data_IF_288282732858
#
_entry.id   IF_288282732858
#
_cell.length_a   1.000
_cell.length_b   1.000
_cell.length_c   1.000
_cell.angle_alpha   90.00
_cell.angle_beta   90.00
_cell.angle_gamma   90.00
#
_symmetry.space_group_name_H-M   'P 1'
#
loop_
_entity.id
_entity.type
_entity.pdbx_description
1 polymer ?
#
# COMPACT_ATOMS: atom_id res chain seq x y z
N UNK A 1 52.61 56.85 45.12
CA UNK A 1 52.94 57.99 46.12
C UNK A 1 51.00 59.08 45.11
N UNK A 2 50.51 58.87 45.64
CA UNK A 2 49.04 59.54 45.41
C UNK A 2 48.77 60.17 44.17
N UNK A 3 47.93 59.90 43.37
CA UNK A 3 47.58 60.82 42.17
C UNK A 3 45.57 60.55 42.41
N UNK A 4 45.27 62.09 42.65
CA UNK A 4 44.03 62.34 42.97
C UNK A 4 42.57 62.32 41.98
N UNK A 5 41.81 61.64 42.58
CA UNK A 5 40.57 61.58 42.20
C UNK A 5 40.09 62.44 41.99
N UNK A 6 39.38 62.86 40.62
CA UNK A 6 38.44 63.93 39.77
C UNK A 6 37.29 63.34 39.53
N UNK A 7 35.90 63.14 39.70
CA UNK A 7 34.64 62.85 39.59
C UNK A 7 34.38 63.53 38.69
N UNK A 8 34.08 63.50 37.30
CA UNK A 8 32.79 64.49 36.53
C UNK A 8 31.82 63.59 36.22
N UNK A 9 30.54 63.95 36.80
CA UNK A 9 29.09 63.34 36.67
C UNK A 9 29.00 63.69 35.28
N UNK A 10 28.48 62.75 33.81
CA UNK A 10 28.07 63.00 32.87
C UNK A 10 26.80 62.32 33.34
N UNK A 11 26.05 63.42 33.16
CA UNK A 11 24.39 62.80 32.85
C UNK A 11 24.32 62.21 31.49
N UNK A 12 24.05 60.58 31.87
CA UNK A 12 23.37 60.22 30.16
C UNK A 12 21.55 60.19 30.57
N UNK A 13 21.86 61.27 29.58
CA UNK A 13 19.99 61.02 28.77
C UNK A 13 19.70 59.66 28.26
N UNK A 14 19.12 58.35 28.94
CA UNK A 14 18.57 57.34 28.27
C UNK A 14 17.57 57.45 27.40
N UNK A 15 17.17 58.05 26.94
CA UNK A 15 16.71 57.85 25.41
C UNK A 15 15.90 56.55 25.14
N UNK A 16 14.52 56.51 25.69
CA UNK A 16 13.53 55.50 26.01
C UNK A 16 13.19 55.62 24.38
N UNK A 17 14.44 54.42 23.51
CA UNK A 17 13.78 54.09 22.31
C UNK A 17 12.55 53.56 22.40
N UNK A 18 11.01 53.74 21.99
CA UNK A 18 10.05 53.31 21.91
C UNK A 18 10.78 51.88 20.42
N UNK A 19 10.80 51.40 20.91
CA UNK A 19 11.09 50.10 19.89
C UNK A 19 10.07 50.08 19.06
N UNK A 20 9.85 50.28 18.04
CA UNK A 20 8.53 49.56 17.24
C UNK A 20 8.53 48.38 17.07
N UNK A 21 8.05 47.54 17.97
CA UNK A 21 7.62 46.13 17.95
C UNK A 21 7.81 45.97 16.20
N UNK A 22 8.78 45.33 15.93
CA UNK A 22 9.12 44.41 14.34
C UNK A 22 7.82 44.37 13.95
N UNK A 23 7.01 44.90 13.18
CA UNK A 23 5.44 44.15 12.50
C UNK A 23 5.19 42.87 12.82
N UNK A 24 4.41 42.73 13.54
CA UNK A 24 4.35 40.91 13.73
C UNK A 24 4.19 40.52 12.69
N UNK A 25 4.84 39.75 11.76
CA UNK A 25 4.63 38.67 10.57
C UNK A 25 3.64 38.19 10.85
N UNK A 26 2.23 38.18 10.73
CA UNK A 26 0.72 37.40 10.65
C UNK A 26 1.00 36.34 9.84
N UNK A 27 1.38 35.30 10.30
CA UNK A 27 2.12 33.87 9.49
C UNK A 27 0.91 33.07 9.40
N UNK A 28 -0.18 33.34 8.29
CA UNK A 28 -2.01 33.04 8.19
C UNK A 28 -1.17 31.44 7.10
N UNK A 29 -1.94 30.46 7.58
CA UNK A 29 -1.83 29.44 6.55
C UNK A 29 -3.23 29.51 6.16
N UNK A 30 -3.42 29.17 4.67
CA UNK A 30 -4.11 29.74 3.82
C UNK A 30 -4.32 28.35 3.03
N UNK A 31 -5.30 27.81 2.11
CA UNK A 31 -5.40 27.03 1.21
C UNK A 31 -5.96 27.25 0.00
N UNK A 32 -5.74 26.45 -1.20
CA UNK A 32 -5.62 26.34 -2.23
C UNK A 32 -6.79 24.88 -2.77
N UNK A 33 -8.16 24.76 -3.07
CA UNK A 33 -8.87 25.27 -2.92
C UNK A 33 -8.62 26.43 -0.94
N UNK A 34 -9.61 27.41 -1.03
CA UNK A 34 -9.92 27.66 0.45
C UNK A 34 -10.72 26.91 1.04
N UNK A 35 -11.18 27.13 2.70
CA UNK A 35 -12.01 26.44 3.44
C UNK A 35 -12.05 25.06 3.54
N UNK A 36 -10.21 24.47 3.44
CA UNK A 36 -9.87 22.93 3.53
C UNK A 36 -9.51 23.03 4.98
N UNK A 37 -10.41 21.68 5.55
CA UNK A 37 -9.43 21.28 6.87
C UNK A 37 -7.63 20.76 6.77
N UNK A 38 -7.59 21.51 7.71
CA UNK A 38 -5.94 21.16 7.38
C UNK A 38 -5.84 20.83 9.36
N UNK A 39 -5.08 19.37 9.34
CA UNK A 39 -4.78 18.93 10.60
C UNK A 39 -3.15 19.05 10.46
N UNK A 40 -2.47 19.62 11.21
CA UNK A 40 -1.11 19.45 11.65
C UNK A 40 -0.84 18.86 13.49
N UNK A 41 -0.17 17.43 13.02
CA UNK A 41 -0.03 16.77 13.87
C UNK A 41 1.93 16.74 14.17
N UNK A 42 2.44 16.97 15.36
CA UNK A 42 3.86 16.96 15.87
C UNK A 42 3.85 17.27 16.89
N UNK A 43 4.57 18.18 17.61
CA UNK A 43 4.81 18.13 19.00
C UNK A 43 3.55 18.82 19.30
N UNK A 44 2.81 19.60 18.56
CA UNK A 44 1.48 19.94 19.14
C UNK A 44 0.79 19.57 18.13
N UNK A 45 -0.58 19.30 18.09
CA UNK A 45 -1.70 18.94 17.31
C UNK A 45 -2.69 19.59 17.10
N UNK A 46 -3.04 20.41 15.95
CA UNK A 46 -3.71 21.55 15.73
C UNK A 46 -4.71 21.41 14.30
N UNK A 47 -6.11 21.10 14.61
CA UNK A 47 -6.70 20.97 13.51
C UNK A 47 -7.67 21.82 13.12
N UNK A 48 -7.92 22.73 12.22
CA UNK A 48 -8.96 23.92 11.96
C UNK A 48 -9.75 23.86 10.01
N UNK A 49 -10.19 24.66 10.06
CA UNK A 49 -10.43 25.20 8.37
C UNK A 49 -9.78 26.74 8.33
N UNK A 50 -8.61 26.46 7.12
CA UNK A 50 -8.36 27.61 6.67
C UNK A 50 -9.19 28.71 6.75
N UNK A 51 -8.36 30.01 6.80
CA UNK A 51 -7.27 30.48 6.78
C UNK A 51 -7.41 29.99 8.20
N UNK A 52 -5.86 29.63 9.27
CA UNK A 52 -5.63 29.19 10.29
C UNK A 52 -4.22 29.73 11.06
N UNK A 53 -4.16 30.40 11.98
CA UNK A 53 -2.75 31.42 12.32
C UNK A 53 -2.31 30.26 13.18
N UNK A 54 -0.93 30.53 13.05
CA UNK A 54 0.39 29.56 13.29
C UNK A 54 0.88 29.97 14.16
N UNK A 55 0.71 31.60 14.67
CA UNK A 55 1.77 32.42 15.55
C UNK A 55 2.16 31.35 16.80
N UNK A 56 1.17 30.58 17.26
CA UNK A 56 1.55 29.55 18.37
C UNK A 56 2.60 28.30 18.35
N UNK A 57 2.61 27.96 17.39
CA UNK A 57 3.07 26.78 16.29
C UNK A 57 4.46 26.60 16.71
N UNK A 58 4.90 25.59 17.37
CA UNK A 58 6.23 25.77 18.10
C UNK A 58 7.39 25.56 16.46
N UNK A 59 8.49 25.73 17.07
CA UNK A 59 9.24 24.68 16.12
C UNK A 59 9.43 23.27 16.12
N UNK A 60 9.22 22.42 15.05
CA UNK A 60 9.02 20.63 15.18
C UNK A 60 8.62 20.54 13.81
N UNK A 61 8.83 19.17 13.45
CA UNK A 61 8.24 18.57 12.65
C UNK A 61 6.74 17.86 12.54
N UNK A 62 6.29 18.17 11.28
CA UNK A 62 4.58 18.08 11.77
C UNK A 62 4.10 17.10 10.13
N UNK A 63 3.06 16.40 10.83
CA UNK A 63 2.64 15.78 9.68
C UNK A 63 1.20 16.76 9.42
N UNK A 64 1.39 16.65 7.90
CA UNK A 64 -0.09 17.86 7.52
C UNK A 64 -0.70 17.05 6.45
N UNK A 65 -1.89 16.58 7.30
CA UNK A 65 -3.23 16.77 5.86
C UNK A 65 -4.07 17.59 5.87
N UNK A 66 -4.26 17.39 4.50
CA UNK A 66 -5.48 18.25 3.97
C UNK A 66 -6.77 17.22 3.30
N UNK A 67 -7.74 17.40 3.98
CA UNK A 67 -9.20 17.04 3.47
C UNK A 67 -10.01 17.85 3.44
N UNK A 68 -11.14 17.71 2.53
CA UNK A 68 -12.03 18.58 2.10
C UNK A 68 -12.90 18.12 0.48
N UNK A 69 -13.85 18.74 0.38
CA UNK A 69 -14.40 18.52 -0.65
C UNK A 69 -13.90 19.03 -2.28
N UNK A 70 -14.36 17.86 -3.16
CA UNK A 70 -13.31 17.65 -4.43
C UNK A 70 -11.40 18.31 -4.59
N UNK A 71 -11.34 18.08 -3.37
CA UNK A 71 -10.00 17.86 -3.51
C UNK A 71 -9.14 16.59 -2.79
N UNK A 72 -8.63 16.01 -3.27
CA UNK A 72 -7.74 14.83 -2.83
C UNK A 72 -7.53 14.68 -1.54
N UNK A 73 -7.38 13.52 -0.84
CA UNK A 73 -6.73 13.49 0.68
C UNK A 73 -5.01 13.87 0.23
N UNK A 74 -4.50 14.86 1.17
CA UNK A 74 -2.94 15.26 0.35
C UNK A 74 -2.89 14.95 2.14
N UNK A 75 -1.35 14.29 2.07
CA UNK A 75 -0.42 14.25 3.08
C UNK A 75 1.10 14.33 2.88
N UNK A 76 1.59 15.48 3.60
CA UNK A 76 2.54 15.56 3.54
C UNK A 76 3.47 15.79 4.97
N UNK A 77 4.99 16.34 4.98
CA UNK A 77 5.61 16.93 6.15
C UNK A 77 5.71 18.34 5.90
N UNK A 78 5.53 18.96 7.07
CA UNK A 78 5.64 20.51 7.00
C UNK A 78 6.55 20.47 8.24
N UNK A 79 8.48 21.24 8.35
CA UNK A 79 9.02 21.34 9.12
C UNK A 79 8.71 23.27 9.43
N UNK A 80 8.93 22.94 10.75
CA UNK A 80 8.93 24.89 11.32
C UNK A 80 10.24 24.73 11.80
N UNK A 81 11.18 25.74 11.52
CA UNK A 81 11.96 25.85 11.96
C UNK A 81 12.12 27.14 13.17
N UNK A 82 13.48 27.30 14.19
CA UNK A 82 13.27 28.04 15.55
C UNK A 82 12.82 29.39 14.91
N UNK A 83 13.56 29.96 13.78
CA UNK A 83 13.06 31.49 13.87
C UNK A 83 11.06 31.59 12.58
N UNK A 84 10.68 30.23 12.34
CA UNK A 84 9.34 30.66 12.30
C UNK A 84 8.82 30.17 10.83
N UNK A 85 10.48 30.14 10.06
CA UNK A 85 9.99 29.36 8.58
C UNK A 85 9.40 28.41 8.52
N UNK A 86 8.52 28.23 7.50
CA UNK A 86 7.94 26.71 7.66
C UNK A 86 8.50 26.37 6.19
N UNK A 87 8.82 24.84 5.88
CA UNK A 87 9.50 24.22 4.89
C UNK A 87 8.67 23.11 4.84
N UNK A 88 8.15 22.37 3.00
CA UNK A 88 7.49 21.34 3.05
C UNK A 88 8.21 20.55 2.42
N UNK A 89 8.22 19.16 3.18
CA UNK A 89 9.33 18.16 2.59
C UNK A 89 7.67 17.05 1.89
N UNK A 90 7.75 16.88 0.97
CA UNK A 90 7.12 15.56 0.55
C UNK A 90 7.91 13.79 1.21
N UNK A 91 7.47 13.56 1.98
CA UNK A 91 7.92 11.97 2.32
C UNK A 91 7.58 10.99 1.34
N UNK A 92 8.02 11.61 -0.24
CA UNK A 92 7.58 10.33 -0.76
C UNK A 92 8.56 10.73 -2.47
N UNK A 93 9.80 9.39 -2.40
CA UNK A 93 10.58 10.04 -3.16
C UNK A 93 10.70 7.99 -4.11
N UNK A 94 11.41 8.22 -4.58
CA UNK A 94 12.37 6.52 -5.33
C UNK A 94 12.67 6.09 -4.10
N UNK A 95 13.02 6.82 -3.17
CA UNK A 95 13.78 5.92 -1.96
C UNK A 95 13.12 4.74 -1.10
N UNK A 96 11.46 4.87 -1.51
CA UNK A 96 10.29 4.03 -1.17
C UNK A 96 10.29 2.89 -1.53
N UNK A 97 11.12 2.71 -3.13
CA UNK A 97 11.71 1.09 -3.06
C UNK A 97 12.69 0.48 -2.51
N UNK A 98 13.17 0.80 -1.72
CA UNK A 98 13.88 0.26 -0.94
C UNK A 98 13.25 -0.12 0.25
N UNK A 99 12.14 0.28 0.57
CA UNK A 99 11.68 0.31 1.75
C UNK A 99 10.27 -1.40 1.34
N UNK A 100 10.46 -2.18 2.46
CA UNK A 100 9.36 -2.97 2.51
C UNK A 100 8.12 -2.44 2.10
N UNK A 101 6.85 -3.20 1.03
CA UNK A 101 5.66 -2.81 0.97
C UNK A 101 4.85 -2.59 2.13
N UNK A 102 4.26 -1.28 2.01
CA UNK A 102 3.48 -0.45 3.26
C UNK A 102 4.22 0.24 4.58
N UNK A 103 5.50 0.21 4.39
CA UNK A 103 6.55 1.11 5.35
C UNK A 103 6.37 2.42 5.58
N UNK A 104 6.08 2.49 4.02
CA UNK A 104 6.29 4.73 3.35
C UNK A 104 4.79 4.87 4.07
N UNK A 105 3.87 4.24 3.92
CA UNK A 105 2.81 4.93 3.99
C UNK A 105 2.47 4.48 5.77
N UNK A 106 3.12 3.41 6.49
CA UNK A 106 3.24 3.64 8.20
C UNK A 106 4.21 4.64 8.65
N UNK A 107 5.10 4.84 8.15
CA UNK A 107 5.90 6.06 8.41
C UNK A 107 5.00 7.73 8.34
N UNK A 108 4.13 7.33 7.06
CA UNK A 108 3.22 8.52 7.09
C UNK A 108 1.94 8.65 7.79
N UNK A 109 1.55 7.23 8.92
CA UNK A 109 0.77 7.83 9.76
C UNK A 109 -0.77 7.34 8.91
N UNK A 110 -0.08 6.59 7.82
CA UNK A 110 -1.63 5.92 6.85
C UNK A 110 -1.47 4.21 7.26
N UNK A 111 -2.10 4.02 8.59
CA UNK A 111 -1.58 2.87 9.09
C UNK A 111 -2.66 1.79 8.49
N UNK A 112 -3.97 1.91 7.99
CA UNK A 112 -4.98 0.38 7.25
C UNK A 112 -4.03 0.74 6.22
N UNK A 113 -3.35 1.48 4.85
CA UNK A 113 -2.53 1.20 4.19
C UNK A 113 -1.85 0.74 3.96
N UNK A 114 -0.94 0.97 5.13
CA UNK A 114 0.86 0.26 5.31
C UNK A 114 0.41 -0.71 5.80
N UNK A 115 -0.65 -1.03 6.37
CA UNK A 115 -0.85 -2.89 6.76
C UNK A 115 -1.44 -3.50 5.73
N UNK A 116 -1.72 -3.02 4.98
CA UNK A 116 -2.75 -4.00 4.13
C UNK A 116 -1.62 -4.11 3.32
N UNK A 117 -0.67 -3.45 2.50
CA UNK A 117 0.66 -3.82 1.33
C UNK A 117 1.66 -4.23 2.34
N UNK A 118 1.98 -4.09 3.75
CA UNK A 118 2.94 -4.97 4.66
C UNK A 118 2.55 -6.37 4.53
N UNK A 119 0.91 -6.91 5.12
CA UNK A 119 0.17 -8.13 4.64
C UNK A 119 0.50 -8.80 3.63
N UNK A 120 -0.24 -7.78 2.53
CA UNK A 120 0.04 -8.68 1.10
C UNK A 120 1.19 -9.12 0.65
N UNK A 121 2.23 -8.41 1.42
CA UNK A 121 3.77 -8.06 0.80
C UNK A 121 4.62 -9.40 1.24
N UNK A 122 4.07 -9.09 2.85
CA UNK A 122 4.51 -10.84 3.08
C UNK A 122 4.07 -11.70 3.11
N UNK A 123 2.54 -12.02 2.48
CA UNK A 123 2.07 -12.89 2.57
C UNK A 123 2.37 -13.90 1.19
N UNK A 124 2.60 -13.05 0.32
CA UNK A 124 3.11 -13.24 -1.35
C UNK A 124 4.42 -13.77 -1.18
N UNK A 125 5.68 -12.82 -0.34
CA UNK A 125 6.65 -13.60 -0.08
C UNK A 125 6.68 -14.85 0.71
N UNK A 126 6.31 -14.93 1.27
CA UNK A 126 6.25 -16.06 2.14
C UNK A 126 5.79 -17.53 1.26
N UNK A 127 4.76 -17.51 0.89
CA UNK A 127 4.37 -18.25 -0.38
C UNK A 127 5.40 -18.44 -1.51
N UNK A 128 6.15 -17.57 -1.83
CA UNK A 128 7.01 -17.77 -2.69
C UNK A 128 8.43 -18.53 -2.18
N UNK A 129 8.52 -17.99 -0.83
CA UNK A 129 9.77 -19.07 -0.23
C UNK A 129 9.20 -20.77 0.57
N UNK A 130 7.85 -20.66 0.68
CA UNK A 130 7.55 -22.11 1.03
C UNK A 130 7.79 -22.77 -0.46
N UNK A 131 7.18 -22.01 -1.57
CA UNK A 131 7.51 -22.93 -2.50
C UNK A 131 8.65 -22.95 -3.32
N UNK A 132 9.64 -22.40 -2.59
CA UNK A 132 11.09 -22.13 -3.02
C UNK A 132 11.74 -23.34 -2.50
N UNK A 133 11.56 -24.12 -1.00
CA UNK A 133 11.48 -24.92 -0.35
C UNK A 133 11.25 -26.65 -0.94
N UNK A 134 10.02 -26.37 -1.76
CA UNK A 134 9.03 -27.28 -2.09
C UNK A 134 9.82 -27.96 -3.17
N UNK A 135 10.38 -26.53 -4.15
CA UNK A 135 10.69 -26.73 -5.65
C UNK A 135 12.69 -27.51 -5.42
N UNK A 136 13.07 -27.13 -4.37
CA UNK A 136 14.59 -28.03 -3.91
C UNK A 136 13.98 -29.32 -3.75
N UNK A 137 12.85 -29.82 -2.73
CA UNK A 137 12.83 -31.45 -2.68
C UNK A 137 12.46 -32.08 -3.84
N UNK A 138 11.62 -31.00 -4.83
CA UNK A 138 11.51 -32.18 -6.10
C UNK A 138 12.48 -31.87 -6.59
N UNK A 139 13.33 -31.18 -6.85
CA UNK A 139 14.91 -31.14 -7.73
C UNK A 139 15.46 -32.63 -7.22
N UNK A 140 15.94 -32.68 -5.58
CA UNK A 140 16.75 -33.78 -5.04
C UNK A 140 15.87 -34.89 -5.69
N UNK A 141 14.60 -34.75 -6.24
CA UNK A 141 13.62 -36.12 -6.24
C UNK A 141 13.69 -36.49 -8.00
N UNK A 142 13.93 -35.07 -8.95
CA UNK A 142 14.40 -35.45 -10.24
C UNK A 142 15.38 -35.94 -10.32
N UNK A 143 16.41 -35.29 -9.34
CA UNK A 143 17.98 -35.94 -9.24
C UNK A 143 18.19 -37.42 -9.06
N UNK A 144 17.02 -38.28 -8.13
CA UNK A 144 16.94 -39.40 -7.84
C UNK A 144 16.44 -40.30 -8.86
N UNK A 145 15.48 -39.38 -9.70
CA UNK A 145 14.67 -40.61 -10.76
C UNK A 145 15.73 -40.56 -11.97
N UNK A 146 16.24 -39.35 -12.45
CA UNK A 146 18.03 -39.21 -13.40
C UNK A 146 18.86 -40.58 -13.04
N UNK A 147 18.93 -40.73 -11.93
CA UNK A 147 19.64 -41.20 -11.54
C UNK A 147 19.51 -43.13 -11.66
N UNK A 148 18.00 -43.01 -11.16
CA UNK A 148 17.82 -44.26 -11.57
C UNK A 148 17.13 -44.84 -13.50
N UNK A 149 17.15 -43.84 -13.76
CA UNK A 149 17.12 -44.06 -15.57
C UNK A 149 18.39 -43.78 -15.94
N UNK A 150 19.42 -43.71 -15.43
CA UNK A 150 21.10 -44.00 -15.76
C UNK A 150 21.79 -45.23 -15.68
N UNK A 151 21.04 -45.59 -14.34
CA UNK A 151 21.17 -47.18 -13.62
C UNK A 151 20.69 -47.95 -14.33
N UNK A 152 19.05 -47.70 -15.21
CA UNK A 152 18.77 -48.87 -15.67
C UNK A 152 18.57 -49.87 -16.64
N UNK A 153 18.59 -51.21 -16.38
CA UNK A 153 19.35 -52.26 -17.19
C UNK A 153 18.32 -53.07 -17.70
N UNK A 154 17.72 -52.96 -18.79
CA UNK A 154 16.55 -53.98 -19.61
C UNK A 154 15.72 -53.18 -19.82
N UNK A 155 14.63 -53.34 -20.60
CA UNK A 155 13.19 -52.41 -21.34
C UNK A 155 12.87 -52.32 -20.38
N UNK A 156 11.80 -53.13 -19.24
CA UNK A 156 10.92 -52.71 -18.15
C UNK A 156 11.36 -52.34 -17.27
N UNK A 157 12.77 -51.98 -16.74
CA UNK A 157 13.22 -51.06 -16.06
C UNK A 157 13.77 -49.95 -16.38
N UNK A 158 13.79 -49.92 -18.07
CA UNK A 158 14.09 -48.38 -18.78
C UNK A 158 12.60 -47.53 -18.62
N UNK A 159 11.62 -48.48 -19.04
CA UNK A 159 10.18 -47.96 -18.95
C UNK A 159 9.90 -47.12 -18.07
N UNK A 160 10.06 -48.01 -16.33
CA UNK A 160 9.56 -47.79 -15.15
C UNK A 160 10.39 -46.29 -14.82
N UNK A 161 11.55 -46.29 -14.93
CA UNK A 161 12.54 -45.25 -14.85
C UNK A 161 12.16 -43.90 -15.61
N UNK A 162 12.08 -44.15 -16.76
CA UNK A 162 11.24 -43.09 -18.01
C UNK A 162 10.44 -42.72 -17.46
N UNK A 163 9.62 -43.28 -16.61
CA UNK A 163 7.98 -42.80 -16.65
C UNK A 163 8.08 -41.93 -14.81
N UNK A 164 9.07 -42.27 -13.80
CA UNK A 164 9.61 -41.93 -12.76
C UNK A 164 9.89 -40.38 -12.89
N UNK A 165 11.00 -40.61 -14.11
CA UNK A 165 12.02 -38.77 -14.52
C UNK A 165 11.00 -38.19 -15.06
N UNK A 166 9.81 -38.35 -16.09
CA UNK A 166 9.24 -37.36 -16.55
C UNK A 166 8.26 -36.64 -15.65
N UNK A 167 7.54 -37.87 -14.35
CA UNK A 167 6.34 -37.56 -13.52
C UNK A 167 7.32 -36.64 -12.92
N UNK A 168 8.52 -36.46 -11.80
CA UNK A 168 9.82 -35.88 -11.29
C UNK A 168 9.94 -34.52 -11.91
N UNK A 169 10.43 -34.44 -12.81
CA UNK A 169 10.35 -33.38 -14.44
C UNK A 169 9.05 -32.39 -14.19
N UNK A 170 7.74 -32.95 -14.29
CA UNK A 170 6.24 -31.97 -14.11
C UNK A 170 6.71 -31.55 -13.00
N UNK A 171 6.41 -32.39 -11.57
CA UNK A 171 6.62 -31.85 -10.25
C UNK A 171 7.36 -30.73 -10.31
N UNK A 172 8.59 -30.83 -10.86
CA UNK A 172 9.75 -30.05 -10.35
C UNK A 172 9.22 -28.43 -11.36
N UNK A 173 8.55 -28.65 -12.41
CA UNK A 173 8.32 -27.80 -13.52
C UNK A 173 7.27 -26.71 -13.08
N UNK A 174 5.72 -27.53 -12.39
CA UNK A 174 4.86 -26.90 -11.65
C UNK A 174 4.85 -25.93 -9.85
N UNK A 175 5.98 -26.51 -9.47
CA UNK A 175 6.53 -26.07 -8.66
C UNK A 175 7.48 -24.75 -8.34
N UNK A 176 8.28 -24.82 -9.38
CA UNK A 176 8.42 -23.44 -10.21
C UNK A 176 8.04 -22.55 -11.05
N UNK A 177 6.97 -22.97 -11.61
CA UNK A 177 5.80 -21.75 -12.05
C UNK A 177 5.44 -21.16 -10.57
N UNK A 178 4.74 -22.09 -9.93
CA UNK A 178 4.12 -21.73 -8.56
C UNK A 178 4.55 -20.90 -8.09
N UNK A 179 6.22 -21.05 -7.60
CA UNK A 179 7.14 -19.66 -6.68
C UNK A 179 7.55 -18.98 -7.81
N UNK A 180 7.93 -18.92 -8.97
CA UNK A 180 7.22 -17.72 -10.04
C UNK A 180 6.34 -16.33 -10.12
N UNK A 181 5.07 -17.48 -9.69
CA UNK A 181 3.83 -16.65 -9.53
C UNK A 181 3.88 -15.65 -8.17
N UNK A 182 4.30 -16.60 -7.10
CA UNK A 182 4.21 -16.06 -5.68
C UNK A 182 4.82 -14.47 -6.04
N UNK A 183 6.62 -15.08 -6.42
CA UNK A 183 7.60 -14.03 -6.38
C UNK A 183 6.95 -12.49 -7.01
N UNK A 184 6.13 -13.38 -8.29
CA UNK A 184 5.89 -11.92 -9.00
C UNK A 184 4.67 -11.41 -8.24
N UNK A 185 3.74 -11.81 -7.76
CA UNK A 185 2.93 -10.86 -7.02
C UNK A 185 3.32 -10.01 -5.96
N UNK A 186 4.88 -10.69 -4.89
CA UNK A 186 4.94 -9.80 -4.19
C UNK A 186 6.40 -8.70 -4.56
N UNK A 187 6.72 -9.28 -6.17
CA UNK A 187 7.21 -7.80 -6.75
C UNK A 187 6.35 -6.97 -6.79
N UNK A 188 5.20 -6.92 -7.21
CA UNK A 188 4.27 -6.37 -8.10
C UNK A 188 3.89 -5.19 -7.41
N UNK A 189 3.35 -6.29 -5.40
CA UNK A 189 2.88 -5.28 -4.33
C UNK A 189 4.20 -4.56 -3.89
N UNK A 190 5.21 -4.69 -3.75
CA UNK A 190 6.39 -3.64 -3.58
C UNK A 190 6.62 -2.85 -4.80
N UNK A 191 6.25 -3.40 -6.02
CA UNK A 191 6.23 -2.06 -6.96
C UNK A 191 4.95 -1.03 -6.94
N UNK A 192 3.88 -1.75 -6.64
CA UNK A 192 2.90 -1.15 -6.64
C UNK A 192 2.88 0.05 -5.42
N UNK A 193 3.48 -0.20 -4.29
CA UNK A 193 3.40 0.38 -2.74
C UNK A 193 4.18 1.34 -2.51
N UNK A 194 5.11 1.28 -3.69
CA UNK A 194 6.43 2.47 -4.08
C UNK A 194 5.71 3.35 -5.37
N UNK A 195 4.89 2.81 -6.11
CA UNK A 195 4.67 3.83 -7.48
C UNK A 195 3.65 5.05 -6.52
N UNK A 196 2.47 4.00 -5.88
CA UNK A 196 1.40 4.67 -4.99
C UNK A 196 2.21 5.61 -3.91
N UNK A 197 2.53 5.43 -3.23
CA UNK A 197 3.64 6.37 -2.61
C UNK A 197 4.27 7.50 -2.95
N UNK A 198 4.73 7.57 -4.18
CA UNK A 198 5.89 8.27 -4.84
C UNK A 198 4.92 8.85 -5.83
N UNK A 199 4.39 8.44 -6.89
CA UNK A 199 3.69 8.74 -8.14
C UNK A 199 2.20 9.22 -7.77
N UNK A 200 1.30 8.29 -7.27
CA UNK A 200 -0.22 8.36 -7.39
C UNK A 200 -0.77 8.70 -5.73
N UNK A 201 -0.22 9.41 -4.53
CA UNK A 201 -0.25 9.74 -4.01
C UNK A 201 0.12 11.42 -4.13
N UNK A 202 -1.22 12.34 -4.15
CA UNK A 202 -0.88 13.93 -4.14
C UNK A 202 0.34 14.01 -3.25
N UNK A 203 0.93 14.73 -3.08
CA UNK A 203 1.54 15.95 -1.91
C UNK A 203 1.29 16.99 -2.37
N UNK A 204 1.02 17.63 -0.54
CA UNK A 204 0.60 19.40 -0.98
C UNK A 204 1.72 19.89 -1.60
N UNK A 205 1.15 21.28 -2.31
CA UNK A 205 2.62 22.52 -2.41
C UNK A 205 2.22 23.48 -1.73
N UNK A 206 3.12 23.89 -1.43
CA UNK A 206 3.16 25.23 -0.27
C UNK A 206 4.22 26.22 -1.11
N UNK A 207 3.49 27.61 -1.13
CA UNK A 207 3.82 28.52 -1.95
C UNK A 207 3.94 30.05 -0.78
N UNK A 208 4.65 30.78 -0.39
CA UNK A 208 5.17 32.21 0.12
C UNK A 208 4.28 33.43 -0.46
N UNK A 209 3.32 34.19 0.09
CA UNK A 209 2.78 35.33 -0.56
C UNK A 209 4.12 36.41 -0.12
N UNK A 210 3.75 37.38 -0.87
CA UNK A 210 4.15 38.70 -0.38
C UNK A 210 3.88 39.27 1.19
N UNK A 211 2.73 38.98 1.37
CA UNK A 211 2.51 38.89 2.85
C UNK A 211 2.88 38.13 3.80
N UNK A 212 3.90 37.18 3.17
CA UNK A 212 4.44 35.84 4.38
C UNK A 212 3.63 35.24 4.19
N UNK A 213 2.38 35.35 4.42
CA UNK A 213 0.83 34.00 4.32
C UNK A 213 1.33 32.71 3.71
N UNK A 214 1.47 31.70 4.07
CA UNK A 214 1.60 30.05 3.52
C UNK A 214 0.56 29.80 2.96
N UNK A 215 0.14 29.41 1.63
CA UNK A 215 -0.65 28.94 0.74
C UNK A 215 -0.20 27.54 0.75
N UNK A 216 -0.89 26.83 1.12
CA UNK A 216 -0.46 25.49 0.79
C UNK A 216 -1.66 24.90 -0.38
N UNK A 217 -1.56 24.34 -1.46
CA UNK A 217 -2.29 23.67 -2.31
C UNK A 217 -2.49 22.45 -2.81
N UNK A 218 -3.49 21.77 -3.16
CA UNK A 218 -4.02 20.70 -2.98
C UNK A 218 -4.15 21.02 -4.77
N UNK A 219 -3.64 19.99 -5.73
CA UNK A 219 -4.16 19.69 -6.72
C UNK A 219 -6.01 19.40 -6.81
N UNK A 220 -6.63 19.89 -8.17
CA UNK A 220 -8.67 19.38 -7.56
C UNK A 220 -8.12 17.57 -8.51
N UNK A 221 -9.18 17.31 -7.77
CA UNK A 221 -9.95 15.60 -7.87
C UNK A 221 -10.57 15.53 -8.79
N UNK A 222 -10.12 14.87 -9.78
CA UNK A 222 -10.77 14.46 -11.18
C UNK A 222 -11.25 12.84 -11.50
N UNK A 223 -12.40 12.63 -11.87
CA UNK A 223 -12.87 11.23 -11.85
C UNK A 223 -11.88 10.41 -12.59
N UNK A 224 -11.35 11.14 -14.18
CA UNK A 224 -10.40 10.04 -14.85
C UNK A 224 -8.94 9.67 -14.31
N UNK A 225 -8.52 11.07 -13.19
CA UNK A 225 -7.40 10.93 -12.18
C UNK A 225 -7.38 9.51 -11.53
N UNK A 226 -8.49 9.68 -10.82
CA UNK A 226 -9.12 8.22 -9.77
C UNK A 226 -8.98 7.30 -11.01
N UNK A 227 -9.93 7.16 -11.51
CA UNK A 227 -9.94 5.91 -12.63
C UNK A 227 -8.55 5.52 -13.25
N UNK A 228 -8.24 6.19 -13.69
CA UNK A 228 -6.53 5.67 -13.89
C UNK A 228 -5.34 5.62 -13.22
N UNK A 229 -5.48 5.48 -11.88
CA UNK A 229 -4.87 5.56 -10.37
C UNK A 229 -5.22 4.02 -10.00
N UNK A 230 -6.95 4.04 -9.82
CA UNK A 230 -7.54 2.68 -9.48
C UNK A 230 -6.97 1.45 -10.18
N UNK A 231 -6.73 1.75 -12.00
CA UNK A 231 -6.57 1.01 -12.84
C UNK A 231 -4.67 0.11 -12.68
N UNK A 232 -4.07 1.71 -12.31
CA UNK A 232 -2.87 0.80 -11.94
C UNK A 232 -2.72 0.29 -10.86
N UNK A 233 -4.13 0.57 -9.62
CA UNK A 233 -3.42 0.07 -8.51
C UNK A 233 -4.59 0.13 -7.61
N UNK A 234 -4.91 -1.10 -7.22
CA UNK A 234 -6.86 -1.39 -6.90
C UNK A 234 -6.69 -0.79 -5.99
N UNK A 235 -7.78 0.06 -5.09
CA UNK A 235 -8.17 1.19 -4.34
C UNK A 235 -7.52 2.66 -4.54
N UNK A 236 -6.66 3.10 -5.50
CA UNK A 236 -5.88 4.39 -5.34
C UNK A 236 -6.67 5.28 -5.64
N UNK A 237 -7.62 5.03 -6.33
CA UNK A 237 -8.58 6.56 -6.83
C UNK A 237 -9.90 6.49 -5.87
N UNK A 238 -10.14 5.51 -5.47
CA UNK A 238 -10.40 5.85 -4.12
C UNK A 238 -10.12 6.90 -3.07
N UNK A 239 -8.95 6.42 -2.66
CA UNK A 239 -7.29 7.28 -1.84
C UNK A 239 -7.70 8.29 -2.21
N UNK A 240 -7.36 8.59 -3.37
CA UNK A 240 -7.27 9.58 -4.54
C UNK A 240 -7.98 10.72 -3.67
N UNK A 241 -9.53 10.06 -4.02
CA UNK A 241 -10.63 11.00 -3.87
C UNK A 241 -11.13 11.21 -1.91
N UNK A 242 -9.97 10.60 -1.63
CA UNK A 242 -10.43 11.34 0.44
C UNK A 242 -10.60 10.20 0.61
N UNK A 243 -11.30 8.87 0.30
CA UNK A 243 -11.87 7.30 0.42
C UNK A 243 -11.14 6.33 0.99
N UNK A 244 -10.25 6.86 1.90
CA UNK A 244 -8.93 5.91 2.14
C UNK A 244 -9.76 4.03 2.94
N UNK A 245 -11.11 4.45 3.31
CA UNK A 245 -11.72 2.98 3.97
C UNK A 245 -11.29 2.26 2.63
N UNK A 246 -12.34 3.12 1.93
CA UNK A 246 -13.07 1.96 0.62
C UNK A 246 -11.87 1.51 -0.26
N UNK A 247 -10.65 2.46 -0.24
CA UNK A 247 -9.89 2.09 -1.04
C UNK A 247 -8.82 0.95 -0.47
N UNK A 248 -8.59 1.14 0.64
CA UNK A 248 -8.11 -0.23 1.62
C UNK A 248 -8.64 -1.55 1.24
N UNK A 249 -10.13 -1.71 1.17
CA UNK A 249 -10.53 -2.19 0.72
C UNK A 249 -10.71 -2.95 -0.66
N UNK A 250 -10.46 -2.31 -1.19
CA UNK A 250 -10.41 -2.82 -2.67
C UNK A 250 -8.70 -3.65 -2.94
N UNK A 251 -7.68 -2.76 -2.19
CA UNK A 251 -7.02 -3.51 -2.56
C UNK A 251 -6.57 -4.78 -1.62
N UNK A 252 -7.20 -5.15 -0.25
CA UNK A 252 -6.98 -6.09 0.52
C UNK A 252 -7.85 -6.77 -0.16
N UNK A 253 -9.50 -6.84 -0.76
CA UNK A 253 -9.73 -7.45 -1.75
C UNK A 253 -9.38 -8.59 -2.52
N UNK A 254 -8.15 -7.42 -3.60
CA UNK A 254 -7.91 -8.33 -4.50
C UNK A 254 -6.59 -8.79 -4.09
N UNK A 255 -6.00 -8.23 -3.32
CA UNK A 255 -4.82 -9.07 -2.65
C UNK A 255 -5.06 -10.54 -1.78
N UNK A 256 -6.45 -10.54 -1.61
CA UNK A 256 -6.77 -11.55 -1.02
C UNK A 256 -7.06 -12.86 -2.19
N UNK A 257 -7.73 -12.12 -3.18
CA UNK A 257 -8.37 -13.15 -3.74
C UNK A 257 -6.99 -13.64 -5.08
N UNK A 258 -6.27 -12.46 -5.74
CA UNK A 258 -4.66 -13.11 -5.99
C UNK A 258 -3.85 -14.17 -5.44
N UNK A 259 -4.56 -14.07 -3.68
CA UNK A 259 -3.70 -15.16 -3.13
C UNK A 259 -4.54 -16.62 -3.13
N UNK A 260 -6.06 -16.40 -3.08
CA UNK A 260 -6.94 -17.30 -3.35
C UNK A 260 -7.09 -18.28 -4.38
N UNK A 261 -6.03 -17.58 -5.61
CA UNK A 261 -6.08 -17.94 -6.88
C UNK A 261 -4.89 -18.98 -6.81
N UNK A 262 -3.73 -18.69 -6.61
CA UNK A 262 -3.17 -19.10 -6.21
C UNK A 262 -2.83 -20.04 -5.23
N UNK A 263 -3.66 -20.64 -4.41
CA UNK A 263 -3.57 -21.81 -3.94
C UNK A 263 -4.44 -22.87 -4.51
N UNK A 264 -5.87 -22.42 -5.00
CA UNK A 264 -6.34 -23.15 -5.68
C UNK A 264 -5.69 -23.57 -6.60
N UNK A 265 -4.85 -22.55 -7.64
CA UNK A 265 -3.82 -23.25 -8.94
C UNK A 265 -3.16 -24.17 -8.46
N UNK A 266 -2.63 -24.01 -7.47
CA UNK A 266 -1.63 -25.01 -7.08
C UNK A 266 -2.23 -26.56 -6.55
N UNK A 267 -3.50 -26.48 -5.73
CA UNK A 267 -4.21 -27.39 -5.72
C UNK A 267 -4.66 -27.67 -7.01
N UNK A 268 -4.74 -27.48 -8.18
CA UNK A 268 -5.21 -28.31 -9.36
C UNK A 268 -4.58 -28.81 -10.03
N UNK A 269 -2.75 -28.58 -9.53
CA UNK A 269 -1.51 -28.54 -10.73
C UNK A 269 -1.70 -30.35 -9.89
N UNK A 270 -1.77 -30.07 -8.35
CA UNK A 270 -1.93 -31.47 -7.89
C UNK A 270 -2.90 -32.33 -8.45
N UNK A 271 -4.19 -31.93 -8.80
CA UNK A 271 -5.11 -32.56 -9.09
C UNK A 271 -5.12 -33.86 -10.30
N UNK A 272 -4.19 -32.19 -11.56
CA UNK A 272 -4.07 -32.96 -12.74
C UNK A 272 -2.66 -34.25 -12.53
N UNK A 273 -1.92 -33.79 -11.70
CA UNK A 273 -0.89 -35.28 -11.56
C UNK A 273 -1.68 -36.18 -11.46
N UNK A 274 -2.26 -36.27 -10.23
CA UNK A 274 -3.31 -37.58 -9.61
C UNK A 274 -4.07 -37.84 -11.02
N UNK A 275 -4.69 -37.01 -11.53
CA UNK A 275 -5.43 -37.65 -13.40
C UNK A 275 -4.42 -38.22 -14.19
N UNK A 276 -3.08 -37.58 -14.36
CA UNK A 276 -2.38 -38.09 -15.32
C UNK A 276 -1.63 -39.65 -14.93
N UNK A 277 -1.32 -39.76 -14.03
CA UNK A 277 -1.02 -40.58 -12.82
C UNK A 277 -1.98 -41.59 -13.35
N UNK A 278 -3.16 -41.35 -12.95
CA UNK A 278 -4.64 -42.57 -12.99
C UNK A 278 -4.59 -43.11 -14.43
N UNK A 279 -4.67 -42.06 -15.31
CA UNK A 279 -4.50 -42.67 -17.35
C UNK A 279 -3.65 -43.21 -17.28
N UNK A 280 -1.59 -42.89 -16.97
CA UNK A 280 -0.97 -44.36 -17.17
C UNK A 280 -1.56 -45.58 -16.86
N UNK A 281 -2.03 -45.67 -15.73
CA UNK A 281 -2.73 -46.81 -15.22
C UNK A 281 -3.38 -47.62 -15.72
N UNK A 282 -4.46 -46.71 -16.81
CA UNK A 282 -5.78 -47.16 -17.00
C UNK A 282 -5.27 -47.50 -18.62
N UNK A 283 -4.29 -46.70 -18.95
CA UNK A 283 -3.08 -47.19 -20.77
C UNK A 283 -2.22 -48.56 -20.68
N UNK A 284 -2.03 -48.92 -19.10
CA UNK A 284 -1.81 -50.14 -18.76
C UNK A 284 -2.26 -51.29 -18.07
N UNK A 285 -3.46 -51.36 -18.42
CA UNK A 285 -4.47 -52.19 -17.95
C UNK A 285 -4.79 -52.98 -18.96
N UNK A 286 -3.94 -54.45 -18.89
CA UNK A 286 -4.64 -55.63 -19.57
C UNK A 286 -5.98 -56.33 -19.76
N UNK A 287 -6.64 -56.41 -18.70
CA UNK A 287 -7.77 -57.23 -18.39
C UNK A 287 -8.76 -56.41 -18.48
N UNK A 288 -9.97 -57.07 -19.19
CA UNK A 288 -11.45 -56.37 -18.90
C UNK A 288 -11.78 -55.26 -17.75
N UNK A 289 -11.68 -56.43 -16.88
CA UNK A 289 -11.81 -55.68 -14.65
C UNK A 289 -11.14 -55.04 -14.55
N UNK A 290 -9.90 -55.14 -15.36
CA UNK A 290 -8.77 -54.01 -14.51
C UNK A 290 -9.31 -52.72 -15.10
N UNK A 291 -9.42 -52.90 -16.65
CA UNK A 291 -9.59 -51.58 -17.44
C UNK A 291 -11.05 -50.72 -16.86
N UNK A 292 -12.14 -51.35 -16.32
CA UNK A 292 -13.34 -51.39 -15.68
C UNK A 292 -13.10 -50.48 -14.39
N UNK A 293 -12.14 -51.12 -13.85
CA UNK A 293 -11.63 -50.41 -12.10
C UNK A 293 -10.96 -49.14 -12.50
N UNK A 294 -9.82 -49.13 -13.80
CA UNK A 294 -9.11 -47.91 -14.03
C UNK A 294 -9.84 -46.99 -14.12
N UNK A 295 -11.37 -47.26 -15.11
CA UNK A 295 -11.91 -46.52 -15.80
C UNK A 295 -12.72 -45.49 -15.31
N UNK A 296 -12.86 -46.09 -13.69
CA UNK A 296 -13.72 -45.03 -12.73
C UNK A 296 -12.95 -44.64 -11.89
N UNK A 297 -11.83 -44.76 -11.44
CA UNK A 297 -10.56 -43.78 -11.08
C UNK A 297 -10.52 -42.90 -11.64
N UNK A 298 -10.25 -42.95 -13.06
CA UNK A 298 -9.41 -41.76 -14.15
C UNK A 298 -10.93 -40.88 -14.28
N UNK A 299 -11.91 -41.55 -14.68
CA UNK A 299 -12.99 -40.76 -14.23
C UNK A 299 -13.03 -40.08 -13.29
N UNK A 300 -13.12 -40.36 -11.53
CA UNK A 300 -12.93 -39.74 -10.38
C UNK A 300 -11.87 -38.85 -10.48
N UNK A 301 -10.73 -39.02 -11.31
CA UNK A 301 -9.69 -38.24 -10.82
C UNK A 301 -9.77 -36.97 -11.81
N UNK A 302 -10.71 -37.30 -13.07
CA UNK A 302 -10.52 -36.13 -13.99
C UNK A 302 -11.89 -35.26 -13.23
N UNK A 303 -13.29 -36.11 -12.85
CA UNK A 303 -13.83 -35.00 -12.25
C UNK A 303 -13.48 -34.20 -10.94
N UNK A 304 -12.29 -34.45 -10.16
CA UNK A 304 -11.97 -33.71 -9.30
C UNK A 304 -10.79 -32.61 -9.61
N UNK A 305 -10.37 -32.79 -10.77
CA UNK A 305 -9.17 -32.24 -11.72
C UNK A 305 -10.14 -31.15 -12.31
N UNK A 306 -11.30 -31.38 -12.76
CA UNK A 306 -12.25 -30.36 -13.67
C UNK A 306 -12.75 -29.31 -12.45
N UNK A 307 -13.77 -29.71 -11.54
CA UNK A 307 -13.79 -29.17 -10.31
C UNK A 307 -13.06 -28.11 -9.74
N UNK A 308 -11.62 -28.22 -9.64
CA UNK A 308 -10.52 -27.45 -9.26
C UNK A 308 -10.39 -26.40 -10.50
N UNK A 309 -10.25 -27.01 -11.77
CA UNK A 309 -10.17 -26.09 -12.93
C UNK A 309 -11.37 -24.31 -12.89
N UNK A 310 -12.37 -24.99 -12.82
CA UNK A 310 -13.90 -24.51 -12.91
C UNK A 310 -13.90 -23.57 -11.54
N UNK A 311 -13.31 -24.07 -10.32
CA UNK A 311 -13.06 -22.93 -9.19
C UNK A 311 -11.91 -22.15 -9.61
N UNK A 312 -10.72 -22.53 -9.97
CA UNK A 312 -9.72 -21.68 -10.54
C UNK A 312 -9.73 -20.61 -11.26
N UNK A 313 -10.56 -20.85 -12.35
CA UNK A 313 -11.21 -19.66 -13.35
C UNK A 313 -12.37 -18.65 -12.72
N UNK A 314 -13.50 -19.63 -12.03
CA UNK A 314 -13.96 -18.51 -10.58
C UNK A 314 -13.38 -17.24 -9.89
N UNK A 315 -12.55 -18.14 -9.74
CA UNK A 315 -11.78 -16.74 -8.65
C UNK A 315 -11.38 -15.53 -9.51
N UNK A 316 -10.46 -16.33 -10.54
CA UNK A 316 -9.67 -15.56 -11.05
C UNK A 316 -11.28 -14.27 -11.91
N UNK A 317 -11.94 -15.17 -12.37
CA UNK A 317 -13.54 -13.85 -12.81
C UNK A 317 -14.05 -13.19 -11.78
N UNK A 318 -13.93 -13.13 -10.54
CA UNK A 318 -14.22 -12.88 -9.44
C UNK A 318 -13.16 -11.93 -8.99
N UNK A 319 -11.58 -11.53 -8.97
CA UNK A 319 -10.61 -11.07 -9.05
C UNK A 319 -10.99 -10.13 -10.28
N UNK A 320 -11.13 -10.35 -11.35
CA UNK A 320 -11.29 -9.40 -12.34
C UNK A 320 -12.31 -8.61 -11.94
N UNK A 321 -13.74 -9.18 -11.61
CA UNK A 321 -14.61 -8.31 -11.24
C UNK A 321 -14.55 -6.91 -10.66
N UNK A 322 -13.58 -7.51 -9.00
CA UNK A 322 -12.95 -6.73 -8.21
C UNK A 322 -12.38 -5.51 -8.86
N UNK A 323 -11.45 -5.86 -9.80
CA UNK A 323 -11.01 -4.89 -10.33
C UNK A 323 -11.36 -4.05 -11.21
N UNK A 324 -12.11 -4.32 -12.02
CA UNK A 324 -13.39 -3.56 -12.87
C UNK A 324 -14.40 -3.18 -12.25
N UNK A 325 -14.59 -3.14 -11.36
CA UNK A 325 -15.61 -2.54 -10.48
C UNK A 325 -15.06 -1.39 -9.46
N UNK A 326 -13.63 -1.88 -9.09
CA UNK A 326 -13.05 -0.59 -8.42
C UNK A 326 -12.40 0.41 -9.03
N UNK A 327 -12.49 0.36 -10.35
CA UNK A 327 -12.29 1.18 -11.55
C UNK A 327 -13.21 2.19 -11.69
N UNK A 328 -14.67 1.57 -11.71
CA UNK A 328 -15.76 1.87 -11.98
C UNK A 328 -16.31 2.77 -10.74
N UNK A 329 -16.12 2.15 -9.72
CA UNK A 329 -16.55 2.89 -8.14
C UNK A 329 -15.49 4.43 -8.62
N UNK A 330 -14.70 4.40 -8.73
CA UNK A 330 -13.77 5.33 -9.18
C UNK A 330 -14.11 6.48 -9.33
N UNK A 331 -15.14 6.58 -10.41
CA UNK A 331 -15.32 7.39 -12.03
C UNK A 331 -16.49 7.98 -10.96
N UNK A 332 -17.64 7.06 -10.94
CA UNK A 332 -18.92 7.55 -9.96
C UNK A 332 -18.77 8.28 -8.78
N UNK A 333 -17.44 7.93 -8.20
CA UNK A 333 -17.80 8.93 -6.51
C UNK A 333 -17.24 10.23 -6.32
N UNK A 334 -17.37 10.70 -7.84
CA UNK A 334 -17.41 12.40 -7.90
C UNK A 334 -18.67 13.05 -7.95
N UNK A 335 -18.33 14.05 -6.68
CA UNK A 335 -19.55 14.84 -7.03
C UNK A 335 -20.90 13.70 -5.62
N UNK A 336 -20.48 12.65 -5.23
CA UNK A 336 -21.77 11.95 -4.43
C UNK A 336 -21.82 12.13 -2.99
N UNK A 337 -20.48 12.44 -2.10
CA UNK A 337 -20.59 12.81 -0.31
C UNK A 337 -20.22 13.82 0.11
N UNK A 338 -20.87 14.38 0.68
CA UNK A 338 -20.46 15.66 2.05
C UNK A 338 -19.32 14.45 2.80
N UNK A 339 -18.40 15.44 3.37
CA UNK A 339 -18.04 14.66 5.00
C UNK A 339 -19.73 14.14 5.55
N UNK A 340 -19.69 12.68 6.02
CA UNK A 340 -21.19 12.73 6.89
C UNK A 340 -20.81 13.99 8.16
N UNK A 341 -21.57 14.69 8.20
CA UNK A 341 -22.25 15.29 9.24
C UNK A 341 -21.99 14.45 10.42
N UNK A 342 -20.80 14.83 11.50
CA UNK A 342 -21.01 14.01 12.66
C UNK A 342 -20.10 14.93 13.66
N UNK A 343 -20.47 14.51 14.81
CA UNK A 343 -19.36 14.92 15.96
C UNK A 343 -18.25 14.77 15.75
N UNK A 344 -17.53 15.81 15.81
CA UNK A 344 -15.70 15.71 16.04
C UNK A 344 -15.01 16.68 17.12
N UNK A 345 -14.18 15.58 17.68
CA UNK A 345 -13.42 16.50 19.36
C UNK A 345 -12.27 16.94 18.28
N UNK A 346 -12.46 18.73 18.75
CA UNK A 346 -11.66 19.26 18.13
C UNK A 346 -10.86 20.30 19.72
N UNK A 347 -9.60 19.46 20.11
CA UNK A 347 -9.12 20.58 21.08
C UNK A 347 -7.68 21.78 20.47
N UNK A 348 -8.01 22.92 20.70
CA UNK A 348 -6.83 24.21 20.78
C UNK A 348 -6.35 24.21 21.76
N UNK A 349 -5.27 24.71 21.94
CA UNK A 349 -4.26 25.27 22.75
C UNK A 349 -4.78 26.92 22.77
N UNK A 350 -4.46 27.41 24.25
CA UNK A 350 -4.90 28.84 24.58
C UNK A 350 -3.92 29.51 25.60
N UNK A 351 -3.53 30.64 25.21
CA UNK A 351 -2.71 31.06 26.56
C UNK A 351 -2.92 30.38 28.08
N UNK A 352 -3.96 30.42 28.32
CA UNK A 352 -4.69 29.89 29.58
C UNK A 352 -4.84 27.93 29.71
N UNK A 353 -4.42 27.57 28.56
CA UNK A 353 -4.89 26.06 29.04
C UNK A 353 -5.27 25.32 27.48
N UNK A 354 -5.70 24.35 27.65
CA UNK A 354 -6.33 23.73 26.09
C UNK A 354 -7.84 23.74 26.37
N UNK A 355 -8.55 24.04 25.48
CA UNK A 355 -9.70 24.01 24.76
C UNK A 355 -10.17 22.80 23.91
N UNK A 356 -10.83 21.94 25.00
CA UNK A 356 -10.98 20.69 24.42
C UNK A 356 -12.98 21.14 23.95
N UNK A 357 -13.40 20.80 22.71
CA UNK A 357 -14.94 21.36 22.76
C UNK A 357 -15.10 20.39 21.51
N UNK A 358 -16.86 20.04 21.29
CA UNK A 358 -17.56 19.22 20.55
C UNK A 358 -18.01 19.87 18.95
N UNK A 359 -17.35 19.61 18.09
CA UNK A 359 -17.98 20.80 16.94
C UNK A 359 -19.16 19.45 15.98
N UNK A 360 -20.25 19.32 15.98
CA UNK A 360 -20.98 18.97 15.48
C UNK A 360 -21.31 19.42 13.84
N UNK A 361 -21.07 19.14 12.67
CA UNK A 361 -21.25 19.28 11.39
C UNK A 361 -22.96 18.98 11.27
N UNK A 362 -23.73 19.79 10.81
CA UNK A 362 -24.80 19.45 9.98
C UNK A 362 -24.42 20.15 8.62
N UNK A 363 -24.51 19.03 7.47
CA UNK A 363 -24.48 19.28 5.90
C UNK A 363 -25.84 20.23 5.59
#
# INVERSE_FOLDING_TARGET
MSRKFSLIAGAVLLGLGLGARPAEAVNMLRTDPGNIRVELKGPLSISGITPMDLADLPAGKYRVSLDGRGIPSVHGSLTRSANGQLSLSTDAGLNTLLHPPGIAFLRRGERGRGWVYLASGLGFATGGLVKEFSLRDREDDLDRAQRLYDDAVGEASLSDARRNLDLAFQEAEDEKELRNLWAFFAGATWVGSALEASILTPGPDMRTNSNRDYLLSAGGANPMGAAFRSALIPGAGQRYMGRDKRGNRFTAAFSTMAAVSLVIHDAYLEKRRDQLAVQSLYDAADTEGEIEARRRELEEAADDAERLDRWRWGVVGVTGAIYIWNIFDAVRLVGTDSSPGGLTWQMSPNPDGFRAGLVWRID
#
